data_IF_812147159301
#
_entry.id   IF_812147159301
#
_cell.length_a   1.000
_cell.length_b   1.000
_cell.length_c   1.000
_cell.angle_alpha   90.00
_cell.angle_beta   90.00
_cell.angle_gamma   90.00
#
_symmetry.space_group_name_H-M   'P 1'
#
loop_
_entity.id
_entity.type
_entity.pdbx_description
1 polymer ?
#
# COMPACT_ATOMS: atom_id res chain seq x y z
N UNK A 1 11.86 7.14 13.07
CA UNK A 1 12.33 6.06 12.83
C UNK A 1 12.14 5.42 11.94
N UNK A 2 12.63 4.38 10.70
CA UNK A 2 11.99 3.76 9.91
C UNK A 2 12.33 2.43 10.57
N UNK A 3 11.27 1.93 10.57
CA UNK A 3 11.02 0.56 11.16
C UNK A 3 11.86 -1.00 9.61
N UNK A 4 12.88 -1.39 9.95
CA UNK A 4 13.09 -2.01 9.38
C UNK A 4 12.49 -3.24 9.10
N UNK A 5 11.52 -3.40 7.89
CA UNK A 5 10.92 -4.51 7.67
C UNK A 5 12.03 -5.40 7.25
N UNK A 6 10.88 -6.99 7.63
CA UNK A 6 12.35 -8.04 7.09
C UNK A 6 11.79 -8.06 5.36
N UNK A 7 11.04 -7.94 5.01
CA UNK A 7 11.19 -8.04 3.51
C UNK A 7 10.97 -6.71 3.01
N UNK A 8 11.72 -6.20 1.97
CA UNK A 8 11.75 -5.45 1.28
C UNK A 8 10.14 -5.08 0.29
N UNK A 9 10.15 -4.29 -0.11
CA UNK A 9 8.67 -3.78 -0.79
C UNK A 9 8.64 -4.48 -2.25
N UNK A 10 9.87 -4.63 -2.85
CA UNK A 10 9.60 -5.58 -4.51
C UNK A 10 9.41 -6.51 -3.81
N UNK A 11 9.47 -7.72 -2.63
CA UNK A 11 9.60 -8.60 -2.79
C UNK A 11 8.24 -9.41 -1.88
N UNK A 12 7.72 -8.32 -1.45
CA UNK A 12 5.59 -8.61 -0.54
C UNK A 12 5.01 -9.46 -1.90
N UNK A 13 4.79 -9.15 -2.64
CA UNK A 13 3.58 -9.82 -3.40
C UNK A 13 3.91 -11.39 -3.58
N UNK A 14 5.44 -11.77 -4.31
CA UNK A 14 6.15 -12.75 -4.14
C UNK A 14 6.30 -13.79 -2.92
N UNK A 15 6.45 -12.94 -1.58
CA UNK A 15 6.34 -13.54 -0.47
C UNK A 15 5.02 -14.10 0.04
N UNK A 16 4.02 -12.97 -0.80
CA UNK A 16 2.41 -13.71 -0.31
C UNK A 16 2.32 -15.03 -0.98
N UNK A 17 2.68 -14.84 -2.26
CA UNK A 17 1.90 -16.19 -3.43
C UNK A 17 2.18 -17.02 -3.08
N UNK A 18 3.91 -17.38 -2.08
CA UNK A 18 4.46 -19.03 -1.66
C UNK A 18 2.81 -19.81 -0.63
N UNK A 19 1.84 -18.38 -0.46
CA UNK A 19 0.89 -19.11 0.54
C UNK A 19 -0.16 -18.42 0.30
N UNK A 20 -0.60 -17.61 -0.28
CA UNK A 20 -1.75 -16.73 -1.04
C UNK A 20 -1.99 -17.08 -2.33
N UNK A 21 -3.43 -16.70 -3.07
CA UNK A 21 -3.13 -16.50 -3.96
C UNK A 21 -3.24 -15.23 -4.29
N UNK A 22 -2.90 -14.56 -5.41
CA UNK A 22 -2.29 -12.77 -5.37
C UNK A 22 -2.90 -12.24 -6.75
N UNK A 23 -3.76 -12.17 -6.33
CA UNK A 23 -4.71 -11.65 -7.72
C UNK A 23 -5.32 -10.17 -7.54
N UNK A 24 -5.00 -9.42 -6.44
CA UNK A 24 -5.24 -8.20 -6.17
C UNK A 24 -4.55 -6.92 -7.47
N UNK A 25 -4.21 -5.64 -6.67
CA UNK A 25 -3.35 -5.19 -7.43
C UNK A 25 -2.11 -4.84 -7.72
N UNK A 26 -1.04 -4.80 -8.62
CA UNK A 26 0.05 -4.66 -8.29
C UNK A 26 0.71 -3.52 -7.60
N UNK A 27 0.15 -3.51 -6.39
CA UNK A 27 0.88 -2.56 -5.05
C UNK A 27 0.96 -2.43 -4.12
N UNK A 28 2.06 -2.18 -3.34
CA UNK A 28 2.16 -2.16 -1.98
C UNK A 28 2.22 -0.96 -1.62
N UNK A 29 1.87 -1.17 -0.73
CA UNK A 29 0.90 0.62 0.14
C UNK A 29 1.80 1.22 1.00
N UNK A 30 2.51 2.24 0.97
CA UNK A 30 3.07 2.61 1.97
C UNK A 30 2.15 3.31 3.27
N UNK A 31 1.88 2.71 4.07
CA UNK A 31 0.89 2.90 5.67
C UNK A 31 1.86 4.61 5.99
N UNK A 32 2.71 5.07 5.86
CA UNK A 32 3.17 6.50 6.52
C UNK A 32 3.23 7.18 5.79
N UNK A 33 3.85 7.37 4.51
CA UNK A 33 3.26 7.82 3.21
C UNK A 33 2.32 8.56 2.44
N UNK A 34 1.20 7.69 2.44
CA UNK A 34 0.23 7.85 2.22
C UNK A 34 -0.82 9.01 3.00
N UNK A 35 -1.24 9.83 2.52
CA UNK A 35 -2.35 10.27 2.58
C UNK A 35 -3.27 10.88 2.40
N UNK A 36 -4.48 11.20 2.53
CA UNK A 36 -5.97 11.69 2.00
C UNK A 36 -6.71 10.96 0.94
N UNK A 37 -6.63 11.34 0.11
CA UNK A 37 -7.44 10.64 -0.95
C UNK A 37 -5.58 10.05 -2.20
N UNK A 38 -4.86 10.38 -1.57
CA UNK A 38 -3.32 9.65 -2.22
C UNK A 38 -2.87 8.32 -1.49
N UNK A 39 -2.59 7.47 -2.59
CA UNK A 39 -1.84 5.91 -1.91
C UNK A 39 -0.39 6.83 -2.50
N UNK A 40 0.58 5.90 -1.94
CA UNK A 40 1.62 6.00 -2.47
C UNK A 40 2.22 4.57 -2.57
N UNK A 41 3.00 4.01 -3.27
CA UNK A 41 3.35 2.87 -3.53
C UNK A 41 4.52 3.19 -2.64
N UNK A 42 4.96 1.31 -1.94
CA UNK A 42 6.16 1.37 -1.41
C UNK A 42 7.48 1.48 -2.08
N UNK A 43 7.22 0.66 -3.47
CA UNK A 43 8.10 -0.14 -4.23
C UNK A 43 9.52 1.57 -5.10
N UNK A 44 8.51 2.53 -5.48
CA UNK A 44 8.89 3.28 -6.34
C UNK A 44 8.77 4.74 -5.99
N UNK A 45 7.71 4.97 -5.19
CA UNK A 45 6.94 6.16 -4.29
C UNK A 45 6.00 6.74 -5.49
N UNK A 46 5.36 6.49 -6.28
CA UNK A 46 4.33 6.24 -7.28
C UNK A 46 3.30 6.81 -6.38
N UNK A 47 2.60 7.56 -6.54
CA UNK A 47 1.59 8.30 -6.05
C UNK A 47 0.19 8.50 -7.18
N UNK A 48 -0.37 7.49 -6.34
CA UNK A 48 -2.43 7.06 -6.82
C UNK A 48 -2.96 8.08 -6.34
N UNK A 49 -4.01 8.46 -7.13
CA UNK A 49 -5.41 9.26 -6.80
C UNK A 49 -6.74 8.35 -6.37
N UNK A 50 -6.96 7.85 -5.07
CA UNK A 50 -7.71 6.68 -4.20
C UNK A 50 -9.40 7.31 -5.01
N UNK A 51 -9.76 6.78 -6.10
CA UNK A 51 -10.89 6.63 -5.75
C UNK A 51 -11.78 5.26 -5.40
N UNK A 52 -10.95 4.79 -5.00
CA UNK A 52 -11.72 3.37 -4.44
C UNK A 52 -11.98 3.27 -3.15
N UNK A 53 -10.72 3.77 -2.39
CA UNK A 53 -11.28 4.23 -0.98
C UNK A 53 -11.48 2.82 0.07
N UNK A 54 -10.62 1.37 -0.52
CA UNK A 54 -10.45 0.39 -0.04
C UNK A 54 -12.21 -0.58 0.08
N UNK A 55 -12.38 0.00 -0.86
CA UNK A 55 -13.88 -0.87 -1.36
C UNK A 55 -15.08 0.14 -0.50
N UNK A 56 -14.77 1.25 -0.52
CA UNK A 56 -15.51 2.60 0.18
C UNK A 56 -15.55 2.68 1.83
N UNK A 57 -14.68 1.63 2.51
CA UNK A 57 -14.29 1.07 3.63
C UNK A 57 -13.98 2.44 4.59
N UNK A 58 -13.06 3.33 3.84
CA UNK A 58 -12.64 5.31 4.20
C UNK A 58 -13.16 5.84 4.01
N UNK A 59 -13.55 6.53 4.63
CA UNK A 59 -14.42 7.36 4.43
C UNK A 59 -13.19 8.96 4.65
N UNK A 60 -12.24 9.01 5.63
CA UNK A 60 -11.35 9.81 5.57
C UNK A 60 -9.96 9.65 4.79
N UNK A 61 -9.93 8.73 4.13
CA UNK A 61 -8.46 8.49 3.59
C UNK A 61 -7.80 7.96 4.42
N UNK A 62 -6.35 8.41 3.53
CA UNK A 62 -5.45 7.55 4.22
C UNK A 62 -4.93 9.16 5.86
N UNK A 63 -4.70 8.07 7.05
CA UNK A 63 -3.53 9.01 7.72
C UNK A 63 -4.34 10.68 7.95
N UNK A 64 -5.57 10.27 8.62
CA UNK A 64 -5.90 11.64 8.48
C UNK A 64 -5.52 12.76 9.78
N UNK A 65 -5.04 13.75 9.88
CA UNK A 65 -4.67 14.78 10.49
C UNK A 65 -5.16 14.45 11.97
#
# INVERSE_FOLDING_TARGET
>A
MSATHPVAPAAVLATLADHLLVDGHDFVLDTKASRGSWLVDARDGTRYLDVFTFYASSPLGMNHP
#
